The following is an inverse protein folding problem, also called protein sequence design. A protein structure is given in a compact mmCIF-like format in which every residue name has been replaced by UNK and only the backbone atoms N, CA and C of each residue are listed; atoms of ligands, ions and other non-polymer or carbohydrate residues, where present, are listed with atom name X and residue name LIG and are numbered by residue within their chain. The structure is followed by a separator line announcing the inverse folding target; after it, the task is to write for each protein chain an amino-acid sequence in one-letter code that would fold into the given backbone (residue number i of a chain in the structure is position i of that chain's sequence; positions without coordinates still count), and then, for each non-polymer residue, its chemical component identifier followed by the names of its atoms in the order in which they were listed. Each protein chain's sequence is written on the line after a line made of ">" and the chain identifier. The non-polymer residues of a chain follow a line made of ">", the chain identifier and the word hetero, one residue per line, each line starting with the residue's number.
data_IF_696051614361
#
_entry.id   IF_696051614361
#
_cell.length_a   1.000
_cell.length_b   1.000
_cell.length_c   1.000
_cell.angle_alpha   90.00
_cell.angle_beta   90.00
_cell.angle_gamma   90.00
#
_symmetry.space_group_name_H-M   'P 1'
#
loop_
_entity.id
_entity.type
_entity.pdbx_description
1 polymer ?
#
# COMPACT_ATOMS: atom_id res chain seq x y z
N UNK A 1 11.43 -1.80 -7.84
CA UNK A 1 10.38 -0.41 -7.12
C UNK A 1 10.37 -1.36 -5.82
N UNK A 2 10.04 -0.16 -4.99
CA UNK A 2 9.61 -0.72 -3.74
C UNK A 2 8.49 -0.14 -3.50
N UNK A 3 8.07 -0.92 -3.18
CA UNK A 3 6.30 -0.91 -3.16
C UNK A 3 6.08 -0.16 -1.76
N UNK A 4 6.75 -0.26 -1.26
CA UNK A 4 6.76 0.19 0.28
C UNK A 4 6.86 1.92 0.14
N UNK A 5 7.65 1.82 -0.65
CA UNK A 5 7.76 3.55 -1.13
C UNK A 5 6.97 4.14 -1.32
N UNK A 6 6.13 3.75 -2.20
CA UNK A 6 5.14 4.05 -3.12
C UNK A 6 4.32 4.94 -1.95
N UNK A 7 3.90 3.93 -1.13
CA UNK A 7 2.70 3.74 -0.09
C UNK A 7 3.10 4.47 0.97
N UNK A 8 4.79 5.28 1.05
CA UNK A 8 5.36 5.59 2.18
C UNK A 8 4.93 4.96 3.81
N UNK A 9 5.26 3.77 3.74
CA UNK A 9 4.88 2.52 4.91
C UNK A 9 6.21 1.72 4.99
N UNK A 10 6.50 1.89 6.19
CA UNK A 10 7.72 1.01 6.39
C UNK A 10 7.64 -0.54 6.33
N UNK A 11 8.59 -1.88 5.55
CA UNK A 11 8.33 -3.21 5.92
C UNK A 11 8.17 -3.59 6.82
N UNK A 12 7.44 -4.25 6.79
CA UNK A 12 6.38 -4.89 8.01
C UNK A 12 5.41 -4.06 8.56
N UNK A 13 5.11 -2.93 7.97
CA UNK A 13 3.97 -2.18 8.47
C UNK A 13 2.26 -3.31 8.63
N UNK A 14 1.63 -3.06 9.63
CA UNK A 14 0.51 -4.08 9.71
C UNK A 14 -0.94 -3.58 8.74
N UNK A 15 -1.64 -4.73 8.25
CA UNK A 15 -2.51 -4.80 7.53
C UNK A 15 -3.66 -3.29 7.71
N UNK A 16 -4.10 -3.04 8.53
CA UNK A 16 -4.60 -1.60 9.45
C UNK A 16 -3.98 -0.58 8.73
N UNK A 17 -2.74 -0.12 8.85
CA UNK A 17 -1.86 1.07 8.39
C UNK A 17 -1.55 0.89 6.97
N UNK A 18 -1.35 -0.48 5.99
CA UNK A 18 -1.10 -0.26 4.70
C UNK A 18 -2.31 0.38 4.42
N UNK A 19 -3.82 -0.22 5.19
CA UNK A 19 -5.37 -0.32 4.43
C UNK A 19 -5.44 1.65 4.26
N UNK A 20 -5.21 1.89 5.43
CA UNK A 20 -4.69 3.33 5.73
C UNK A 20 -4.22 4.56 5.33
N UNK A 21 -2.88 3.95 4.67
CA UNK A 21 -1.79 4.92 3.80
C UNK A 21 -2.82 4.54 2.09
N UNK A 22 -3.14 3.49 2.33
CA UNK A 22 -3.71 3.48 0.59
C UNK A 22 -4.73 4.29 0.26
N UNK A 23 -5.84 4.56 1.36
CA UNK A 23 -6.86 5.38 1.13
C UNK A 23 -6.26 6.74 1.29
N UNK A 24 -5.49 7.02 2.03
CA UNK A 24 -5.23 8.43 1.88
C UNK A 24 -4.27 9.14 0.63
N UNK A 25 -3.41 7.49 0.26
CA UNK A 25 -3.18 8.18 -1.31
C UNK A 25 -4.38 8.47 -2.72
N UNK A 26 -5.51 7.48 -2.27
CA UNK A 26 -6.65 7.37 -3.23
C UNK A 26 -7.17 8.32 -3.12
N UNK A 27 -7.40 9.29 -1.81
CA UNK A 27 -8.41 10.47 -1.45
C UNK A 27 -7.21 11.70 -2.18
N UNK A 28 -6.07 11.36 -2.25
CA UNK A 28 -5.23 12.62 -3.15
C UNK A 28 -5.10 12.25 -4.36
N UNK A 29 -4.99 11.06 -4.82
CA UNK A 29 -4.93 11.11 -6.63
C UNK A 29 -5.81 11.27 -7.17
N UNK A 30 -7.47 11.11 -6.80
CA UNK A 30 -9.06 10.34 -6.94
C UNK A 30 -9.41 11.43 -8.38
N UNK A 31 -9.28 10.97 -9.02
CA UNK A 31 -9.61 11.88 -10.78
C UNK A 31 -10.57 12.46 -10.37
N UNK A 32 -11.69 12.56 -9.66
CA UNK A 32 -13.24 13.25 -9.33
C UNK A 32 -13.27 14.07 -8.46
N UNK A 33 -11.57 14.52 -7.57
CA UNK A 33 -11.40 15.42 -6.48
C UNK A 33 -10.56 16.36 -7.68
N UNK A 34 -12.10 17.73 -7.70
CA UNK A 34 -11.90 18.19 -8.42
C UNK A 34 -10.88 19.63 -8.80
N UNK A 35 -9.71 19.17 -8.21
CA UNK A 35 -8.13 20.30 -8.59
C UNK A 35 -7.71 19.56 -9.60
N UNK A 36 -7.91 19.02 -10.49
CA UNK A 36 -6.98 18.57 -11.77
C UNK A 36 -6.42 17.72 -11.81
N UNK A 37 -5.74 17.40 -11.08
CA UNK A 37 -4.50 16.61 -10.51
C UNK A 37 -4.91 15.11 -10.31
N UNK A 38 -5.71 14.48 -10.71
CA UNK A 38 -6.11 13.30 -11.20
C UNK A 38 -5.05 12.69 -11.98
N UNK A 39 -4.45 12.08 -10.83
CA UNK A 39 -2.73 11.46 -11.61
C UNK A 39 -3.19 9.99 -11.58
N UNK A 40 -4.07 9.46 -12.81
CA UNK A 40 -4.32 8.09 -12.52
C UNK A 40 -3.58 7.42 -12.61
N UNK A 41 -2.16 7.66 -13.58
CA UNK A 41 -0.80 7.02 -13.13
C UNK A 41 -0.44 6.54 -12.07
N UNK A 42 -0.27 7.25 -11.15
CA UNK A 42 -0.21 7.20 -9.32
C UNK A 42 -1.36 6.74 -9.11
N UNK A 43 -2.48 6.44 -8.77
CA UNK A 43 -3.69 5.27 -8.40
C UNK A 43 -3.56 4.28 -8.80
N UNK A 44 -2.86 4.27 -10.15
CA UNK A 44 -2.79 2.96 -10.60
C UNK A 44 -1.26 1.92 -9.65
N UNK A 45 -0.24 2.43 -9.93
CA UNK A 45 1.30 2.35 -9.19
C UNK A 45 0.70 2.49 -7.74
N UNK A 46 -0.21 3.15 -7.10
CA UNK A 46 -0.34 2.89 -5.33
C UNK A 46 -1.63 1.81 -5.11
N UNK A 47 -2.50 1.58 -6.36
CA UNK A 47 -3.12 -0.21 -6.00
C UNK A 47 -2.56 -0.94 -6.38
N UNK A 48 -1.15 -0.96 -7.11
CA UNK A 48 -0.03 -2.53 -7.49
C UNK A 48 0.53 -2.44 -6.16
N UNK A 49 0.88 -1.56 -5.85
CA UNK A 49 1.18 -1.69 -4.78
C UNK A 49 1.04 -2.73 -3.41
N UNK A 50 -0.51 -1.48 -3.61
CA UNK A 50 -1.22 -2.52 -2.05
C UNK A 50 -0.89 -4.09 -2.22
N UNK A 51 -1.72 -4.05 -3.10
CA UNK A 51 -1.95 -5.51 -3.95
C UNK A 51 -0.78 -6.77 -3.37
N UNK A 52 0.53 -6.14 -4.09
CA UNK A 52 1.50 -7.26 -3.81
C UNK A 52 1.92 -6.42 -2.33
N UNK A 53 2.07 -5.75 -1.74
CA UNK A 53 2.24 -5.59 0.08
C UNK A 53 0.99 -6.57 0.79
N UNK A 54 -0.01 -6.44 0.05
CA UNK A 54 -1.17 -6.98 1.13
C UNK A 54 -0.94 -8.53 0.81
N UNK A 55 -0.39 -9.01 -0.49
CA UNK A 55 0.39 -10.35 -0.51
C UNK A 55 1.35 -10.98 0.52
N UNK A 56 2.25 -9.56 0.33
CA UNK A 56 3.43 -10.21 0.95
C UNK A 56 3.35 -9.61 2.93
N UNK A 57 2.88 -9.05 3.26
CA UNK A 57 2.44 -8.95 4.50
C UNK A 57 1.28 -10.36 5.07
N UNK A 58 0.39 -10.73 4.21
CA UNK A 58 -0.15 -11.99 4.25
C UNK A 58 1.05 -13.10 4.06
N UNK A 59 1.76 -12.97 3.83
CA UNK A 59 3.18 -14.00 3.63
C UNK A 59 3.94 -13.56 4.94
N UNK A 60 3.77 -12.75 5.07
CA UNK A 60 4.92 -12.48 6.54
C UNK A 60 3.79 -12.61 7.81
N UNK A 61 2.90 -12.81 7.93
CA UNK A 61 2.06 -13.36 8.89
C UNK A 61 2.15 -14.68 9.13
N UNK A 62 2.35 -15.62 8.02
CA UNK A 62 2.32 -17.19 7.67
C UNK A 62 3.45 -17.57 7.68
N UNK A 63 4.46 -16.46 7.64
CA UNK A 63 5.74 -17.36 8.43
C UNK A 63 6.17 -16.88 9.78
N UNK A 64 6.01 -15.91 9.89
CA UNK A 64 6.57 -15.15 11.20
C UNK A 64 5.88 -16.36 12.15
N UNK A 65 4.88 -16.84 12.46
CA UNK A 65 4.75 -17.80 13.31
C UNK A 65 5.54 -19.23 13.61
N UNK A 66 6.53 -18.96 12.59
CA UNK A 66 7.64 -19.85 12.68
C UNK A 66 9.20 -19.87 13.40
N UNK A 67 9.99 -18.69 13.62
CA UNK A 67 11.23 -18.36 14.35
C UNK A 67 10.69 -17.49 15.64
N UNK A 68 10.22 -18.41 16.60
CA UNK A 68 10.39 -18.28 17.97
C UNK A 68 10.67 -19.55 18.92
N UNK A 69 11.65 -20.25 18.34
CA UNK A 69 12.29 -21.74 19.31
C UNK A 69 13.67 -21.36 19.34
#
# INVERSE_FOLDING_TARGET
>A
MNPYFELGVEPGVSPQRLKQAYRQSVMRYHPDTGEGNGNTDKFRQVTEAYQLLQKMNAYEISNSSKTTA
#
